data_IF_848313404026
#
_entry.id   IF_848313404026
#
_cell.length_a   1.000
_cell.length_b   1.000
_cell.length_c   1.000
_cell.angle_alpha   90.00
_cell.angle_beta   90.00
_cell.angle_gamma   90.00
#
_symmetry.space_group_name_H-M   'P 1'
#
loop_
_entity.id
_entity.type
_entity.pdbx_description
1 polymer ?
#
# COMPACT_ATOMS: atom_id res chain seq x y z
N UNK A 1 2.37 -9.66 -3.42
CA UNK A 1 3.41 -10.12 -2.55
C UNK A 1 3.62 -8.88 -1.84
N UNK A 2 3.87 -8.95 -0.81
CA UNK A 2 4.54 -8.44 0.40
C UNK A 2 5.95 -7.99 0.07
N UNK A 3 6.11 -6.23 0.66
CA UNK A 3 7.57 -5.13 -0.24
C UNK A 3 7.72 -5.53 1.55
N UNK A 4 9.58 -5.68 1.09
CA UNK A 4 9.94 -5.31 2.20
C UNK A 4 10.72 -4.20 2.42
N UNK A 5 10.98 -3.70 1.42
CA UNK A 5 11.10 -2.00 1.30
C UNK A 5 10.20 -1.10 0.53
N UNK A 6 10.39 0.28 0.67
CA UNK A 6 9.59 1.34 -0.26
C UNK A 6 10.33 0.96 -1.55
N UNK A 7 11.95 0.66 -1.81
CA UNK A 7 12.06 0.54 -3.08
C UNK A 7 11.17 -1.13 -3.79
N UNK A 8 10.65 -1.66 -3.08
CA UNK A 8 10.03 -2.69 -3.56
C UNK A 8 9.47 -2.23 -4.47
N UNK A 9 8.19 -1.20 -3.87
CA UNK A 9 7.03 -0.29 -4.64
C UNK A 9 7.39 -0.79 -6.02
N UNK A 10 5.86 -0.48 -6.67
CA UNK A 10 5.77 -0.28 -8.36
C UNK A 10 6.68 0.72 -8.66
N UNK A 11 7.29 1.43 -9.74
CA UNK A 11 7.88 2.80 -9.60
C UNK A 11 6.84 3.43 -9.79
N UNK A 12 5.50 3.27 -9.99
CA UNK A 12 4.25 4.70 -10.14
C UNK A 12 4.09 5.44 -8.94
N UNK A 13 3.85 3.99 -7.84
CA UNK A 13 4.13 4.65 -6.41
C UNK A 13 4.76 5.20 -5.51
N UNK A 14 6.25 4.89 -6.22
CA UNK A 14 7.54 5.50 -5.39
C UNK A 14 7.28 7.37 -6.50
N UNK A 15 7.11 7.61 -7.28
CA UNK A 15 6.43 8.91 -8.22
C UNK A 15 5.65 9.74 -7.32
N UNK A 16 4.73 8.57 -6.85
CA UNK A 16 2.81 9.29 -6.85
C UNK A 16 3.06 9.50 -5.50
N UNK A 17 4.12 9.28 -4.80
CA UNK A 17 3.84 9.05 -2.94
C UNK A 17 5.12 9.42 -2.05
N UNK A 18 5.31 10.69 -1.12
CA UNK A 18 6.55 10.79 -0.79
C UNK A 18 7.02 9.43 -0.30
N UNK A 19 8.29 9.51 0.56
CA UNK A 19 8.66 8.68 1.26
C UNK A 19 7.61 7.93 2.83
N UNK A 20 7.01 9.09 2.93
CA UNK A 20 6.29 9.02 4.47
C UNK A 20 4.96 8.27 3.84
N UNK A 21 4.84 8.58 2.84
CA UNK A 21 3.38 8.35 2.36
C UNK A 21 3.59 6.30 1.71
N UNK A 22 5.07 6.19 1.36
CA UNK A 22 5.06 5.11 0.79
C UNK A 22 5.52 3.93 2.01
N UNK A 23 5.85 4.50 3.00
CA UNK A 23 5.49 3.84 4.37
C UNK A 23 4.03 3.35 4.47
N UNK A 24 3.43 4.35 4.89
CA UNK A 24 1.99 3.98 4.83
C UNK A 24 1.39 3.02 3.75
N UNK A 25 1.49 3.26 2.99
CA UNK A 25 1.11 2.27 1.78
C UNK A 25 1.92 0.95 1.65
N UNK A 26 3.05 0.76 2.29
CA UNK A 26 3.59 -0.61 2.58
C UNK A 26 3.13 -1.20 3.43
N UNK A 27 3.20 -0.67 4.33
CA UNK A 27 2.52 -0.89 6.03
C UNK A 27 0.77 -1.76 5.99
N UNK A 28 0.27 -0.50 5.08
CA UNK A 28 -1.03 -1.92 4.96
C UNK A 28 -1.20 -2.62 3.84
N UNK A 29 -0.56 -2.72 2.53
CA UNK A 29 -0.53 -3.52 1.69
C UNK A 29 0.22 -4.85 2.50
N UNK A 30 1.56 -4.73 3.10
CA UNK A 30 1.71 -5.84 4.12
C UNK A 30 0.91 -6.46 4.65
N UNK A 31 -0.12 -6.03 5.74
CA UNK A 31 -0.88 -6.08 6.70
C UNK A 31 -1.87 -6.80 6.15
N UNK A 32 -2.85 -6.10 4.86
CA UNK A 32 -3.79 -6.74 4.43
C UNK A 32 -3.59 -7.90 3.59
N UNK A 33 -2.56 -8.43 3.08
CA UNK A 33 -1.90 -9.44 2.27
C UNK A 33 -2.20 -10.53 3.32
N UNK A 34 -1.27 -10.23 4.21
CA UNK A 34 -1.21 -11.59 5.57
C UNK A 34 -2.58 -11.51 6.16
N UNK A 35 -4.12 -10.82 5.98
CA UNK A 35 -4.78 -11.22 6.48
C UNK A 35 -5.41 -11.37 5.75
N UNK A 36 -5.73 -11.88 4.65
CA UNK A 36 -6.47 -11.93 3.16
C UNK A 36 -6.21 -13.35 3.34
N UNK A 37 -7.88 -13.78 2.98
CA UNK A 37 -8.01 -15.62 3.20
C UNK A 37 -8.07 -15.90 1.58
N UNK A 38 -8.25 -14.95 1.01
CA UNK A 38 -8.04 -15.26 -0.44
C UNK A 38 -6.95 -15.61 -1.09
N UNK A 39 -7.36 -17.12 -1.83
CA UNK A 39 -6.08 -17.61 -2.41
C UNK A 39 -5.91 -17.34 -3.41
N UNK A 40 -6.21 -16.56 -4.54
CA UNK A 40 -5.51 -16.01 -6.17
C UNK A 40 -4.98 -14.97 -5.80
N UNK A 41 -3.70 -15.14 -6.27
CA UNK A 41 -2.66 -13.69 -5.86
C UNK A 41 -3.23 -12.35 -6.67
N UNK A 42 -3.78 -12.65 -7.90
CA UNK A 42 -4.29 -11.60 -8.04
C UNK A 42 -5.32 -10.66 -7.61
N UNK A 43 -6.43 -11.29 -7.06
CA UNK A 43 -7.91 -10.96 -6.24
C UNK A 43 -6.93 -10.17 -5.00
N UNK A 44 -5.72 -11.40 -4.37
CA UNK A 44 -5.02 -10.61 -2.90
C UNK A 44 -4.23 -9.13 -3.09
N UNK A 45 -3.59 -9.31 -4.14
CA UNK A 45 -2.75 -7.86 -4.43
C UNK A 45 -4.01 -6.77 -4.86
N UNK A 46 -5.38 -6.99 -5.50
CA UNK A 46 -5.54 -6.02 -5.83
C UNK A 46 -6.31 -5.99 -4.52
N UNK A 47 -7.12 -6.49 -3.43
CA UNK A 47 -7.61 -6.23 -2.59
C UNK A 47 -6.56 -5.43 -1.57
N UNK A 48 -5.35 -5.87 -1.29
CA UNK A 48 -4.31 -5.45 -0.48
C UNK A 48 -3.73 -3.84 -1.16
N UNK A 49 -4.11 -3.82 -2.42
CA UNK A 49 -3.86 -2.60 -2.87
C UNK A 49 -4.71 -1.53 -2.62
N UNK A 50 -5.91 -1.82 -2.86
CA UNK A 50 -7.04 -1.15 -2.41
C UNK A 50 -6.62 -0.50 -0.60
N UNK A 51 -7.23 -1.61 0.11
CA UNK A 51 -7.11 -1.37 1.57
C UNK A 51 -5.83 -0.32 1.84
N UNK A 52 -4.26 -0.93 0.75
CA UNK A 52 -3.16 0.31 1.20
C UNK A 52 -3.20 1.76 0.50
N UNK A 53 -3.99 1.85 -0.12
CA UNK A 53 -4.53 3.11 -1.00
C UNK A 53 -5.50 4.09 0.12
N UNK A 54 -6.83 3.20 0.55
CA UNK A 54 -7.34 4.16 1.90
C UNK A 54 -6.43 3.97 3.04
N UNK A 55 -5.68 3.56 3.38
CA UNK A 55 -5.09 3.70 4.41
C UNK A 55 -3.92 5.03 4.41
N UNK A 56 -3.27 5.29 3.13
CA UNK A 56 -2.85 6.15 3.01
C UNK A 56 -3.72 7.78 2.37
N UNK A 57 -4.85 7.31 2.10
CA UNK A 57 -5.63 8.90 1.64
C UNK A 57 -6.22 8.69 3.18
N UNK A 58 -6.12 8.39 3.87
CA UNK A 58 -7.01 8.48 5.09
C UNK A 58 -6.06 9.04 6.48
N UNK A 59 -4.36 8.75 6.25
CA UNK A 59 -3.69 9.01 7.41
C UNK A 59 -2.33 10.30 7.06
N UNK A 60 -2.67 10.17 5.33
CA UNK A 60 -1.43 11.41 4.44
C UNK A 60 -2.69 12.15 4.28
N UNK A 61 -2.46 13.30 4.61
CA UNK A 61 -3.68 14.30 4.79
C UNK A 61 -3.05 15.24 4.21
N UNK A 62 -3.20 15.62 2.73
CA UNK A 62 -2.77 17.03 2.58
C UNK A 62 -2.73 17.84 3.64
N UNK A 63 -1.94 18.59 3.89
CA UNK A 63 -2.06 20.15 4.92
C UNK A 63 -2.79 21.06 4.15
N UNK A 64 -3.56 21.50 5.31
CA UNK A 64 -4.70 22.84 5.40
C UNK A 64 -5.39 22.42 3.70
N UNK A 65 -5.70 21.05 3.50
CA UNK A 65 -6.39 20.68 2.25
C UNK A 65 -7.86 20.19 3.16
#
# INVERSE_FOLDING_TARGET
MPYRSNEDLPPSLQERLPPHAQDIYRAAFNNAWDRSAESDPARREETAHRIAWAAVKRRYRKSGG
#
